data_IF_889865735970
#
_entry.id   IF_889865735970
#
_cell.length_a   1.000
_cell.length_b   1.000
_cell.length_c   1.000
_cell.angle_alpha   90.00
_cell.angle_beta   90.00
_cell.angle_gamma   90.00
#
_symmetry.space_group_name_H-M   'P 1'
#
loop_
_entity.id
_entity.type
_entity.pdbx_description
1 polymer ?
#
# COMPACT_ATOMS: atom_id res chain seq x y z
N UNK A 1 32.12 2.81 13.27
CA UNK A 1 33.04 3.64 11.92
C UNK A 1 33.26 2.14 11.92
N UNK A 2 32.42 1.33 10.99
CA UNK A 2 32.27 1.90 9.21
C UNK A 2 30.94 1.42 8.86
N UNK A 3 30.32 2.28 8.58
CA UNK A 3 29.03 2.17 7.61
C UNK A 3 29.89 1.91 6.12
N UNK A 4 29.41 0.94 5.39
CA UNK A 4 30.08 0.97 4.08
C UNK A 4 28.71 0.48 3.31
N UNK A 5 27.75 1.96 2.98
CA UNK A 5 26.88 1.73 2.07
C UNK A 5 27.68 1.57 0.67
N UNK A 6 26.65 0.55 -0.13
CA UNK A 6 27.04 0.28 -1.36
C UNK A 6 26.18 1.82 -2.09
N UNK A 7 26.50 2.22 -3.18
CA UNK A 7 25.25 3.07 -3.37
C UNK A 7 24.34 2.45 -4.51
N UNK A 8 23.12 3.08 -4.62
CA UNK A 8 22.49 2.05 -5.22
C UNK A 8 22.56 3.00 -6.66
N UNK A 9 21.97 1.91 -8.11
CA UNK A 9 22.54 2.16 -9.34
C UNK A 9 21.69 3.35 -9.56
N UNK A 10 22.35 4.38 -10.17
CA UNK A 10 21.58 5.71 -10.84
C UNK A 10 21.50 5.55 -12.08
N UNK A 11 20.09 5.15 -12.21
CA UNK A 11 19.16 4.73 -13.38
C UNK A 11 18.26 5.53 -13.62
N UNK A 12 18.10 6.46 -14.92
CA UNK A 12 17.64 6.75 -16.03
C UNK A 12 16.18 8.08 -15.23
N UNK A 13 16.26 8.33 -14.42
CA UNK A 13 14.57 9.52 -14.09
C UNK A 13 14.91 10.80 -14.24
N UNK A 14 15.70 11.18 -14.80
CA UNK A 14 16.05 12.94 -14.95
C UNK A 14 15.97 13.79 -15.92
N UNK A 15 14.71 13.35 -16.98
CA UNK A 15 14.42 14.38 -18.02
C UNK A 15 13.18 13.89 -18.58
N UNK A 16 11.95 13.31 -17.74
CA UNK A 16 11.02 13.50 -18.47
C UNK A 16 9.59 14.10 -18.03
N UNK A 17 9.17 15.15 -18.64
CA UNK A 17 8.72 16.75 -18.01
C UNK A 17 7.25 15.89 -17.92
N UNK A 18 6.06 15.87 -17.66
CA UNK A 18 4.81 15.69 -17.54
C UNK A 18 3.86 15.80 -18.83
N UNK A 19 4.57 17.28 -19.46
CA UNK A 19 4.40 17.26 -20.43
C UNK A 19 4.86 16.66 -22.14
N UNK A 20 5.48 16.30 -21.84
CA UNK A 20 5.95 15.32 -22.87
C UNK A 20 5.56 13.75 -22.90
N UNK A 21 5.20 13.66 -21.24
CA UNK A 21 4.59 11.95 -21.60
C UNK A 21 2.55 11.82 -22.00
N UNK A 22 2.10 13.32 -21.84
CA UNK A 22 1.22 13.88 -22.50
C UNK A 22 0.93 13.55 -24.11
N UNK A 23 2.18 14.39 -24.23
CA UNK A 23 2.12 14.55 -25.84
C UNK A 23 2.69 13.13 -26.39
N UNK A 24 3.43 12.71 -25.98
CA UNK A 24 3.49 10.84 -26.24
C UNK A 24 2.67 10.29 -26.35
N UNK A 25 0.97 10.69 -26.30
CA UNK A 25 -0.11 9.91 -25.76
C UNK A 25 -0.99 9.61 -26.92
N UNK A 26 -0.17 9.85 -28.43
CA UNK A 26 -1.07 9.90 -29.56
C UNK A 26 -1.10 8.45 -30.01
N UNK A 27 -0.60 7.97 -29.69
CA UNK A 27 -0.06 6.90 -30.32
C UNK A 27 -1.05 5.60 -29.73
N UNK A 28 -1.97 6.11 -28.77
CA UNK A 28 -2.82 5.09 -28.60
C UNK A 28 -4.38 5.26 -28.85
N UNK A 29 -4.16 6.15 -29.60
CA UNK A 29 -5.63 6.00 -30.67
C UNK A 29 -5.87 4.97 -31.34
N UNK A 30 -5.19 4.07 -31.89
CA UNK A 30 -5.23 2.67 -32.49
C UNK A 30 -5.69 1.81 -31.52
N UNK A 31 -5.45 2.24 -30.12
CA UNK A 31 -5.89 1.10 -29.08
C UNK A 31 -7.59 0.83 -29.05
N UNK A 32 -8.47 1.93 -29.57
CA UNK A 32 -9.43 1.36 -29.44
C UNK A 32 -10.10 0.46 -30.53
N UNK A 33 -9.57 0.03 -31.48
CA UNK A 33 -9.43 -0.85 -32.74
C UNK A 33 -9.33 -2.58 -32.28
N UNK A 34 -8.29 -2.64 -31.22
CA UNK A 34 -7.85 -3.79 -30.90
C UNK A 34 -9.40 -4.51 -29.48
N UNK A 35 -9.27 -5.51 -30.10
CA UNK A 35 -9.91 -6.11 -29.54
C UNK A 35 -10.19 -6.71 -28.25
N UNK A 36 -10.96 -5.98 -27.18
CA UNK A 36 -10.62 -6.06 -25.68
C UNK A 36 -10.09 -7.65 -25.15
N UNK A 37 -9.86 -8.24 -25.47
CA UNK A 37 -8.90 -9.67 -25.54
C UNK A 37 -7.67 -9.61 -25.55
N UNK A 38 -7.20 -8.63 -26.15
CA UNK A 38 -5.89 -8.02 -26.49
C UNK A 38 -5.09 -7.47 -24.78
N UNK A 39 -6.20 -6.85 -23.99
CA UNK A 39 -5.75 -6.14 -22.78
C UNK A 39 -5.71 -7.16 -21.82
N UNK A 40 -5.84 -8.49 -22.10
CA UNK A 40 -6.11 -9.35 -21.20
C UNK A 40 -4.69 -9.81 -20.40
N UNK A 41 -3.63 -9.45 -21.93
CA UNK A 41 -2.41 -10.29 -21.68
C UNK A 41 -1.01 -9.05 -21.71
N UNK A 42 -1.32 -8.33 -20.99
CA UNK A 42 0.18 -7.49 -20.35
C UNK A 42 -0.46 -8.40 -19.19
N UNK A 43 1.09 -9.13 -18.70
CA UNK A 43 1.17 -9.62 -17.44
C UNK A 43 1.46 -8.03 -16.22
N UNK A 44 0.75 -7.38 -16.00
CA UNK A 44 0.58 -6.14 -14.88
C UNK A 44 0.11 -7.33 -13.71
N UNK A 45 1.59 -7.00 -12.81
CA UNK A 45 1.43 -7.62 -11.56
C UNK A 45 -0.62 -7.45 -11.30
N UNK A 46 -1.07 -8.89 -11.39
CA UNK A 46 -2.45 -8.93 -10.60
C UNK A 46 -2.76 -8.57 -9.12
N UNK A 47 -2.71 -7.69 -8.85
CA UNK A 47 -2.77 -7.43 -7.33
C UNK A 47 -3.67 -7.87 -6.43
N UNK A 48 -3.01 -8.99 -5.64
CA UNK A 48 -3.66 -9.63 -5.29
C UNK A 48 -5.03 -9.28 -4.36
N UNK A 49 -6.03 -9.76 -4.44
CA UNK A 49 -6.88 -9.21 -3.88
C UNK A 49 -6.94 -10.48 -2.42
N UNK A 50 -7.23 -10.24 -0.97
CA UNK A 50 -6.98 -10.70 -0.54
C UNK A 50 -8.10 -11.30 -0.31
N UNK A 51 -7.67 -12.71 0.28
CA UNK A 51 -9.45 -13.51 0.49
C UNK A 51 -10.35 -12.93 1.77
N UNK A 52 -11.37 -13.14 1.42
CA UNK A 52 -12.44 -12.19 2.40
C UNK A 52 -12.15 -11.98 3.47
N UNK A 53 -12.30 -10.37 3.43
CA UNK A 53 -11.76 -9.82 4.84
C UNK A 53 -12.68 -10.53 6.15
N UNK A 54 -11.88 -10.39 7.24
CA UNK A 54 -12.67 -10.80 8.73
C UNK A 54 -14.38 -10.33 8.90
N UNK A 55 -14.65 -8.77 8.75
CA UNK A 55 -15.38 -8.36 8.67
C UNK A 55 -16.71 -9.04 7.78
N UNK A 56 -16.28 -9.23 6.68
CA UNK A 56 -17.31 -9.87 5.30
C UNK A 56 -17.48 -11.55 6.06
N UNK A 57 -16.88 -11.94 7.04
CA UNK A 57 -17.64 -12.97 7.23
C UNK A 57 -18.32 -12.86 9.28
N UNK A 58 -18.06 -11.47 9.15
CA UNK A 58 -19.29 -11.37 10.26
C UNK A 58 -20.42 -10.28 9.71
N UNK A 59 -20.50 -10.68 8.50
CA UNK A 59 -22.23 -10.02 7.56
C UNK A 59 -21.34 -8.54 7.35
N UNK A 60 -20.42 -7.70 7.80
CA UNK A 60 -19.67 -6.67 7.70
C UNK A 60 -19.55 -6.40 6.55
N UNK A 61 -20.01 -5.49 6.21
CA UNK A 61 -19.09 -4.55 4.45
C UNK A 61 -17.66 -3.83 4.22
N UNK A 62 -16.57 -3.97 4.07
CA UNK A 62 -15.57 -3.37 4.13
C UNK A 62 -16.36 -2.01 3.11
N UNK A 63 -15.52 -0.73 3.32
CA UNK A 63 -15.36 -0.07 2.64
C UNK A 63 -14.01 0.87 2.52
N UNK A 64 -13.89 1.68 1.41
CA UNK A 64 -12.39 2.42 0.96
C UNK A 64 -13.00 3.85 1.47
N UNK A 65 -12.35 4.15 2.72
CA UNK A 65 -12.19 5.50 2.96
C UNK A 65 -11.67 6.72 2.30
N UNK A 66 -12.38 7.28 1.80
CA UNK A 66 -11.79 8.60 1.16
C UNK A 66 -12.64 10.08 1.54
N UNK A 67 -13.02 10.01 2.61
CA UNK A 67 -13.33 11.47 3.44
C UNK A 67 -12.46 11.62 4.09
N UNK A 68 -11.25 11.04 4.79
CA UNK A 68 -10.95 11.60 5.49
C UNK A 68 -10.50 10.60 7.12
N UNK A 69 -10.16 11.33 7.78
CA UNK A 69 -10.24 10.68 9.48
C UNK A 69 -11.62 10.95 9.87
N UNK A 70 -12.24 9.89 9.72
CA UNK A 70 -13.74 10.09 10.17
C UNK A 70 -14.22 8.85 11.43
N UNK A 71 -14.48 8.92 12.84
CA UNK A 71 -14.80 8.39 13.50
C UNK A 71 -15.70 7.07 13.80
N UNK A 72 -16.86 7.19 12.43
CA UNK A 72 -17.70 5.58 13.02
C UNK A 72 -17.12 4.57 11.49
N UNK A 73 -16.20 5.43 10.46
CA UNK A 73 -15.09 4.63 9.94
C UNK A 73 -13.65 3.73 10.95
N UNK A 74 -13.79 4.11 11.67
CA UNK A 74 -12.66 4.02 12.36
C UNK A 74 -11.10 5.25 12.64
N UNK A 75 -11.57 6.13 12.19
CA UNK A 75 -10.89 7.23 11.60
C UNK A 75 -9.38 7.30 10.64
N UNK A 76 -8.02 6.59 11.86
CA UNK A 76 -6.85 6.48 10.87
C UNK A 76 -6.34 4.49 11.33
N UNK A 77 -5.61 4.30 9.97
CA UNK A 77 -4.94 2.91 9.94
C UNK A 77 -3.89 2.96 10.86
N UNK A 78 -3.33 2.17 11.81
CA UNK A 78 -2.42 1.49 12.17
C UNK A 78 -1.26 1.33 11.67
N UNK A 79 -0.10 1.54 11.53
CA UNK A 79 0.97 1.31 10.43
C UNK A 79 1.73 -0.12 10.88
N UNK A 80 2.35 -0.58 10.51
CA UNK A 80 2.40 -1.96 10.14
C UNK A 80 3.69 -2.30 11.74
N UNK A 81 4.72 -1.42 11.46
CA UNK A 81 5.20 -1.55 12.54
C UNK A 81 5.12 -1.69 14.16
N UNK A 82 3.83 -1.11 13.89
CA UNK A 82 3.21 -0.70 15.64
C UNK A 82 1.96 -1.96 15.88
N UNK A 83 1.47 -2.78 14.64
CA UNK A 83 1.16 -3.60 14.77
C UNK A 83 1.67 -4.77 15.09
N UNK A 84 2.90 -5.12 14.71
CA UNK A 84 3.90 -6.07 15.05
C UNK A 84 4.50 -5.79 16.59
N UNK A 85 4.69 -4.20 16.53
CA UNK A 85 4.80 -4.41 18.09
C UNK A 85 3.78 -4.93 19.35
N UNK A 86 2.43 -4.07 18.79
CA UNK A 86 1.69 -4.81 19.55
C UNK A 86 1.67 -6.40 19.47
N UNK A 87 1.37 -7.74 18.72
CA UNK A 87 1.57 -8.76 18.25
C UNK A 87 2.82 -8.97 19.03
N UNK A 88 3.99 -8.84 19.01
CA UNK A 88 5.17 -8.96 20.02
C UNK A 88 4.61 -8.79 21.88
N UNK A 89 4.15 -7.22 22.23
CA UNK A 89 3.79 -7.20 23.43
C UNK A 89 2.59 -8.07 23.80
N UNK A 90 1.55 -8.95 23.17
CA UNK A 90 0.57 -9.54 23.45
C UNK A 90 0.89 -11.19 23.96
N UNK A 91 2.12 -11.50 23.82
CA UNK A 91 2.53 -12.64 24.46
C UNK A 91 3.79 -12.55 25.98
N UNK A 92 4.08 -11.51 26.13
CA UNK A 92 5.04 -11.22 27.53
C UNK A 92 3.73 -10.75 28.24
N UNK A 93 4.08 -11.41 29.67
CA UNK A 93 3.73 -10.93 30.95
C UNK A 93 4.73 -9.86 31.63
N UNK A 94 4.09 -8.80 32.15
CA UNK A 94 4.77 -7.57 32.64
C UNK A 94 4.35 -6.83 33.61
N UNK A 95 5.05 -6.28 34.60
CA UNK A 95 4.58 -5.49 35.76
C UNK A 95 4.35 -4.78 35.96
N UNK A 96 3.04 -4.23 35.96
CA UNK A 96 2.36 -2.75 35.03
C UNK A 96 2.38 -1.82 35.66
N UNK A 97 2.94 -1.40 36.90
CA UNK A 97 3.61 -0.49 37.38
C UNK A 97 5.25 0.19 37.31
N UNK A 98 5.88 -0.80 36.64
CA UNK A 98 6.96 -0.64 36.32
C UNK A 98 6.93 -0.27 34.79
N UNK A 99 5.80 -0.87 33.96
CA UNK A 99 5.92 -0.92 32.50
C UNK A 99 5.67 0.87 32.81
N UNK A 100 4.50 1.40 33.74
CA UNK A 100 4.02 3.00 33.87
C UNK A 100 4.88 3.59 34.00
N UNK A 101 6.22 3.61 34.95
CA UNK A 101 7.53 3.94 35.11
C UNK A 101 8.39 4.32 34.03
N UNK A 102 7.82 3.80 33.52
CA UNK A 102 9.33 3.38 31.82
C UNK A 102 9.15 4.32 30.55
N UNK A 103 7.45 4.65 30.85
CA UNK A 103 7.23 5.46 29.72
C UNK A 103 6.88 7.15 29.72
#
# INVERSE_FOLDING_TARGET
MTENQSPPPEGLWTGATRRQLLQGGGVLAAGWMLPAAAFDQAGLPQRQVPSKSIYESIGVRPLINARGTVTIVGASRVLPEVKEAMDRASREYVQLDELMEGV
#
